data_IF_258573210729
#
_entry.id   IF_258573210729
#
_cell.length_a   1.000
_cell.length_b   1.000
_cell.length_c   1.000
_cell.angle_alpha   90.00
_cell.angle_beta   90.00
_cell.angle_gamma   90.00
#
_symmetry.space_group_name_H-M   'P 1'
#
loop_
_entity.id
_entity.type
_entity.pdbx_description
1 polymer ?
#
# COMPACT_ATOMS: atom_id res chain seq x y z
N UNK A 1 -6.28 0.92 -8.56
CA UNK A 1 -4.85 0.36 -9.21
C UNK A 1 -3.99 -0.25 -8.04
N UNK A 2 -3.88 -1.40 -8.71
CA UNK A 2 -2.88 -2.43 -8.22
C UNK A 2 -1.41 -2.67 -8.58
N UNK A 3 -0.56 -2.63 -7.95
CA UNK A 3 0.94 -3.32 -8.52
C UNK A 3 1.36 -3.76 -7.65
N UNK A 4 2.28 -5.40 -8.45
CA UNK A 4 3.03 -6.03 -6.86
C UNK A 4 4.51 -5.68 -7.51
N UNK A 5 5.08 -6.46 -6.32
CA UNK A 5 6.55 -6.23 -6.92
C UNK A 5 7.23 -7.10 -6.15
N UNK A 6 8.69 -7.67 -6.79
CA UNK A 6 9.23 -8.35 -6.32
C UNK A 6 10.57 -7.85 -5.92
N UNK A 7 11.49 -8.21 -4.85
CA UNK A 7 12.85 -7.47 -4.39
C UNK A 7 13.45 -8.23 -5.61
N UNK A 8 14.82 -7.14 -6.46
CA UNK A 8 15.57 -7.25 -7.36
C UNK A 8 16.97 -7.16 -7.03
N UNK A 9 17.87 -6.94 -7.36
CA UNK A 9 18.96 -6.72 -6.85
C UNK A 9 18.98 -4.88 -7.66
N UNK A 10 18.00 -4.40 -7.86
CA UNK A 10 18.49 -3.24 -8.31
C UNK A 10 16.60 -2.24 -7.29
N UNK A 11 16.36 -3.09 -6.66
CA UNK A 11 15.57 -2.35 -5.65
C UNK A 11 14.03 -3.18 -6.31
N UNK A 12 12.80 -2.57 -5.89
CA UNK A 12 11.68 -3.32 -5.92
C UNK A 12 10.78 -3.28 -7.65
N UNK A 13 10.43 -4.41 -8.23
CA UNK A 13 10.63 -4.77 -9.67
C UNK A 13 9.04 -5.09 -9.86
N UNK A 14 8.24 -4.01 -10.81
CA UNK A 14 6.64 -4.20 -10.70
C UNK A 14 6.93 -5.47 -11.51
N UNK A 15 6.31 -6.60 -11.13
CA UNK A 15 5.61 -7.30 -12.13
C UNK A 15 4.15 -7.59 -12.24
N UNK A 16 3.99 -8.59 -12.79
CA UNK A 16 2.29 -8.83 -13.47
C UNK A 16 1.69 -9.65 -12.49
N UNK A 17 0.17 -9.98 -12.17
CA UNK A 17 -0.50 -10.55 -11.53
C UNK A 17 -0.37 -12.06 -12.23
N UNK A 18 -0.56 -13.32 -11.79
CA UNK A 18 -0.50 -14.19 -12.51
C UNK A 18 -1.99 -14.70 -13.57
N UNK A 19 -2.11 -15.38 -14.31
CA UNK A 19 -2.95 -15.84 -15.00
C UNK A 19 -4.28 -16.03 -14.61
N UNK A 20 -4.20 -16.11 -13.07
CA UNK A 20 -5.90 -16.33 -12.60
C UNK A 20 -6.04 -14.67 -11.71
N UNK A 21 -5.21 -13.63 -12.50
CA UNK A 21 -5.21 -12.70 -11.21
C UNK A 21 -4.95 -12.30 -10.00
N UNK A 22 -4.03 -13.26 -9.72
CA UNK A 22 -3.82 -13.06 -8.07
C UNK A 22 -1.88 -12.89 -7.95
N UNK A 23 -1.63 -12.33 -6.96
CA UNK A 23 -0.32 -11.91 -7.04
C UNK A 23 0.22 -13.30 -6.64
N UNK A 24 1.82 -13.06 -7.22
CA UNK A 24 2.68 -14.29 -7.72
C UNK A 24 3.71 -14.53 -6.54
N UNK A 25 3.79 -15.91 -5.62
CA UNK A 25 4.25 -16.20 -5.23
C UNK A 25 5.66 -15.53 -4.35
N UNK A 26 6.46 -14.93 -5.88
CA UNK A 26 7.72 -14.02 -5.76
C UNK A 26 7.38 -12.57 -5.13
N UNK A 27 6.40 -12.26 -4.74
CA UNK A 27 6.11 -10.85 -5.00
C UNK A 27 6.44 -10.79 -3.17
N UNK A 28 6.73 -9.20 -3.00
CA UNK A 28 6.96 -9.19 -1.45
C UNK A 28 6.04 -7.95 -1.06
N UNK A 29 5.69 -6.87 -1.95
CA UNK A 29 5.46 -5.90 -1.48
C UNK A 29 3.73 -5.65 -3.01
N UNK A 30 2.92 -5.09 -2.36
CA UNK A 30 1.57 -4.69 -3.64
C UNK A 30 1.06 -3.51 -2.70
N UNK A 31 1.52 -2.40 -3.95
CA UNK A 31 1.12 -1.30 -3.71
C UNK A 31 -0.52 -1.23 -4.11
N UNK A 32 -1.36 -0.50 -3.47
CA UNK A 32 -2.51 -0.58 -3.84
C UNK A 32 -3.26 1.19 -3.62
N UNK A 33 -3.86 1.88 -4.88
CA UNK A 33 -4.43 2.99 -4.89
C UNK A 33 -5.77 2.62 -5.38
N UNK A 34 -6.52 3.41 -4.48
CA UNK A 34 -8.32 3.63 -4.91
C UNK A 34 -8.59 2.27 -4.92
N UNK A 35 -8.41 1.52 -3.96
CA UNK A 35 -8.54 -0.02 -4.62
C UNK A 35 -10.03 -0.35 -5.28
N UNK A 36 -10.07 -1.13 -5.85
CA UNK A 36 -11.57 -1.72 -6.17
C UNK A 36 -11.82 -2.81 -5.48
N UNK A 37 -13.14 -3.46 -5.23
CA UNK A 37 -13.28 -4.51 -4.64
C UNK A 37 -12.90 -6.15 -4.63
N UNK A 38 -12.10 -5.89 -6.22
CA UNK A 38 -11.57 -6.93 -6.40
C UNK A 38 -10.19 -7.00 -6.31
N UNK A 39 -9.25 -5.80 -6.24
CA UNK A 39 -8.42 -5.46 -6.12
C UNK A 39 -8.03 -5.70 -4.14
N UNK A 40 -9.17 -5.48 -3.65
CA UNK A 40 -8.86 -5.32 -2.20
C UNK A 40 -8.73 -7.62 -2.14
N UNK A 41 -9.67 -7.56 -2.54
CA UNK A 41 -9.79 -9.30 -2.47
C UNK A 41 -8.55 -10.05 -2.96
N UNK A 42 -7.60 -9.69 -3.84
CA UNK A 42 -6.62 -9.57 -4.29
C UNK A 42 -5.31 -9.45 -3.31
N UNK A 43 -5.52 -8.26 -3.37
CA UNK A 43 -4.05 -7.97 -1.80
C UNK A 43 -4.70 -8.72 -0.58
N UNK A 44 -5.63 -9.16 0.09
CA UNK A 44 -6.16 -9.35 1.26
C UNK A 44 -5.52 -10.74 1.01
N UNK A 45 -5.78 -11.73 -0.20
CA UNK A 45 -5.34 -13.02 -0.59
C UNK A 45 -3.75 -13.41 0.26
N UNK A 46 -3.15 -12.38 -0.80
CA UNK A 46 -1.45 -11.89 -0.64
C UNK A 46 -1.10 -11.89 0.59
N UNK A 47 -1.97 -11.31 1.48
CA UNK A 47 -1.63 -11.14 3.26
C UNK A 47 -1.80 -11.78 3.71
N UNK A 48 -2.78 -12.73 3.87
CA UNK A 48 -3.51 -13.60 4.77
C UNK A 48 -4.41 -12.62 5.76
N UNK A 49 -4.51 -11.50 5.42
CA UNK A 49 -5.17 -10.54 6.36
C UNK A 49 -5.94 -9.21 5.69
N UNK A 50 -6.69 -8.87 6.07
CA UNK A 50 -7.77 -7.98 5.91
C UNK A 50 -7.01 -6.70 5.50
N UNK A 51 -7.58 -5.65 5.36
CA UNK A 51 -7.53 -4.95 4.68
C UNK A 51 -8.44 -3.72 5.41
N UNK A 52 -7.99 -2.45 6.23
CA UNK A 52 -9.11 -1.39 6.47
C UNK A 52 -9.67 -1.23 5.68
N UNK A 53 -10.95 -1.03 5.58
CA UNK A 53 -11.87 0.12 4.40
C UNK A 53 -11.11 1.18 4.56
N UNK A 54 -11.94 2.33 3.65
CA UNK A 54 -11.47 3.44 3.82
C UNK A 54 -12.06 4.50 4.37
N UNK A 55 -13.11 4.06 5.53
CA UNK A 55 -14.02 4.64 6.02
C UNK A 55 -13.17 4.57 7.85
N UNK A 56 -13.18 3.26 7.88
CA UNK A 56 -11.77 3.10 8.90
C UNK A 56 -10.75 3.71 8.89
N UNK A 57 -10.19 4.13 7.69
CA UNK A 57 -8.81 4.76 7.39
C UNK A 57 -9.04 6.07 8.07
N UNK A 58 -10.09 6.69 7.91
CA UNK A 58 -10.64 8.30 7.78
C UNK A 58 -11.70 8.61 8.76
N UNK A 59 -11.71 7.32 9.89
CA UNK A 59 -12.27 7.69 11.12
C UNK A 59 -10.98 7.63 12.46
N UNK A 60 -9.27 7.23 11.85
CA UNK A 60 -8.58 7.98 12.51
C UNK A 60 -8.11 9.72 12.63
N UNK A 61 -8.00 9.67 14.50
CA UNK A 61 -8.12 11.06 14.21
C UNK A 61 -6.41 11.65 13.83
N UNK A 62 -6.18 13.08 13.90
CA UNK A 62 -5.05 13.20 13.43
C UNK A 62 -3.57 12.60 13.90
N UNK A 63 -3.40 11.33 14.85
CA UNK A 63 -2.49 10.80 15.25
C UNK A 63 -2.26 9.27 14.22
N UNK A 64 -0.67 9.47 14.16
CA UNK A 64 -0.35 8.31 13.53
C UNK A 64 -1.16 6.59 14.60
N UNK A 65 -1.54 5.62 13.65
CA UNK A 65 -2.29 4.64 14.66
C UNK A 65 -1.60 3.56 14.11
N UNK A 66 -1.18 2.83 15.19
CA UNK A 66 -0.27 1.57 14.98
C UNK A 66 -1.04 0.54 16.03
N UNK A 67 -0.81 -0.89 15.24
CA UNK A 67 -1.92 -2.01 15.83
C UNK A 67 -1.93 -3.44 15.49
N UNK A 68 -1.51 -3.86 15.92
CA UNK A 68 -1.36 -5.88 15.09
C UNK A 68 -2.96 -6.43 15.61
N UNK A 69 -2.87 -6.92 14.92
CA UNK A 69 -4.41 -7.63 14.88
C UNK A 69 -4.59 -9.42 13.83
N UNK A 70 -4.60 -10.00 14.36
CA UNK A 70 -4.48 -11.57 13.37
C UNK A 70 -3.05 -11.65 12.95
N UNK A 71 -1.83 -11.65 13.49
CA UNK A 71 -0.69 -11.70 13.10
C UNK A 71 -0.43 -10.52 12.01
N UNK A 72 -0.74 -9.74 11.76
CA UNK A 72 -0.52 -8.30 11.03
C UNK A 72 -0.01 -7.52 11.89
N UNK A 73 0.66 -6.30 11.34
CA UNK A 73 1.09 -5.23 11.88
C UNK A 73 -0.11 -4.25 11.10
N UNK A 74 -0.55 -3.16 11.42
CA UNK A 74 -0.84 -1.78 10.75
C UNK A 74 -0.56 -0.58 11.03
N UNK A 75 0.01 -0.28 9.87
CA UNK A 75 0.66 1.52 10.47
C UNK A 75 -0.09 2.36 9.44
N UNK A 76 -0.90 3.02 10.18
CA UNK A 76 -1.87 4.44 9.47
C UNK A 76 -1.24 5.17 9.99
N UNK A 77 -1.19 6.38 8.78
CA UNK A 77 -0.57 8.14 8.96
C UNK A 77 -1.33 8.79 8.40
N UNK A 78 -1.85 10.20 8.61
CA UNK A 78 -2.46 10.88 7.52
C UNK A 78 -1.17 11.70 7.13
N UNK A 79 -1.52 12.18 6.00
CA UNK A 79 -0.65 12.69 5.01
C UNK A 79 -1.02 14.05 4.47
N UNK A 80 -0.29 14.75 4.34
CA UNK A 80 -0.71 15.95 3.52
C UNK A 80 -0.38 16.08 2.22
N UNK A 81 -1.29 16.28 0.73
CA UNK A 81 -0.87 16.15 -0.49
C UNK A 81 -1.43 17.38 -0.88
N UNK A 82 -1.32 17.72 -2.21
CA UNK A 82 -2.06 18.78 -3.12
C UNK A 82 -1.49 19.90 -2.98
N UNK A 83 -0.71 20.04 -2.21
CA UNK A 83 0.35 21.94 -1.79
C UNK A 83 0.72 22.02 -3.19
N UNK A 84 1.31 21.63 -3.84
CA UNK A 84 1.92 21.87 -5.13
C UNK A 84 1.10 22.11 -6.00
N UNK A 85 -0.30 22.30 -6.15
CA UNK A 85 -1.52 22.53 -6.99
C UNK A 85 -2.17 23.47 -6.18
N UNK A 86 -2.19 24.37 -4.82
CA UNK A 86 -2.96 24.68 -4.23
C UNK A 86 -3.76 24.63 -3.75
N UNK A 87 -3.97 22.91 -3.60
CA UNK A 87 -5.48 22.37 -3.37
C UNK A 87 -5.39 21.49 -2.10
N UNK A 88 -4.91 21.34 -0.93
CA UNK A 88 -4.40 20.63 0.41
C UNK A 88 -5.11 19.94 0.80
N UNK A 89 -5.25 18.39 0.53
CA UNK A 89 -5.57 17.53 1.00
C UNK A 89 -5.15 16.66 2.25
N UNK A 90 -5.78 15.85 3.01
CA UNK A 90 -5.49 15.05 3.95
C UNK A 90 -6.11 13.90 3.68
N UNK A 91 -4.91 12.77 3.71
CA UNK A 91 -5.12 11.54 3.25
C UNK A 91 -4.62 10.73 4.00
N UNK A 92 -5.34 9.32 4.20
CA UNK A 92 -4.86 8.44 5.01
C UNK A 92 -3.88 7.54 4.29
N UNK A 93 -2.59 6.66 4.65
CA UNK A 93 -1.85 6.13 4.19
C UNK A 93 -1.36 4.99 5.16
N UNK A 94 -1.55 3.69 4.29
CA UNK A 94 -1.48 2.69 5.48
C UNK A 94 -0.64 1.63 5.27
N UNK A 95 -0.05 1.27 5.83
CA UNK A 95 1.35 -0.25 5.72
C UNK A 95 0.92 -0.88 6.64
N UNK A 96 0.57 -2.16 5.94
CA UNK A 96 0.77 -3.76 6.50
C UNK A 96 1.26 -4.97 6.22
N UNK A 97 2.22 -4.78 7.26
CA UNK A 97 2.97 -6.13 7.68
C UNK A 97 2.66 -7.32 8.13
N UNK A 98 2.82 -8.48 7.07
CA UNK A 98 1.84 -9.51 7.51
C UNK A 98 3.39 -10.71 7.30
N UNK A 99 4.15 -11.03 8.06
CA UNK A 99 5.08 -11.91 7.88
C UNK A 99 6.40 -11.40 7.20
N UNK A 100 6.79 -11.59 6.01
CA UNK A 100 7.39 -11.02 5.32
C UNK A 100 7.00 -10.31 4.04
N UNK A 101 5.32 -10.39 3.99
CA UNK A 101 5.09 -9.70 3.05
C UNK A 101 4.02 -8.14 3.20
N UNK A 102 4.43 -7.33 2.12
CA UNK A 102 3.93 -5.79 2.89
C UNK A 102 2.92 -5.30 1.79
N UNK A 103 1.80 -4.69 2.25
CA UNK A 103 0.92 -3.88 1.63
C UNK A 103 1.46 -2.30 1.99
N UNK A 104 0.82 -1.38 0.89
CA UNK A 104 0.61 -0.22 0.78
C UNK A 104 -1.14 0.02 0.65
N UNK A 105 -1.45 0.79 1.30
CA UNK A 105 -2.94 1.31 0.84
C UNK A 105 -3.08 2.85 1.17
N UNK A 106 -3.56 3.61 -0.07
CA UNK A 106 -3.40 4.83 -0.35
C UNK A 106 -4.81 5.14 -1.51
N UNK A 107 -5.20 6.73 -1.49
CA UNK A 107 -6.57 6.89 -2.07
C UNK A 107 -5.44 8.22 -2.67
N UNK A 108 -4.49 8.49 -2.60
CA UNK A 108 -3.90 9.90 -3.81
C UNK A 108 -2.74 9.23 -3.55
N UNK A 109 -2.41 10.15 -5.29
CA UNK A 109 -1.03 9.59 -5.53
C UNK A 109 -0.30 11.09 -4.69
N UNK A 110 0.76 9.74 -3.94
CA UNK A 110 2.14 11.07 -3.04
C UNK A 110 3.11 11.20 -3.98
N UNK A 111 3.36 12.51 -3.75
CA UNK A 111 4.58 12.71 -4.66
C UNK A 111 6.05 12.24 -3.70
N UNK A 112 5.70 12.08 -2.27
CA UNK A 112 6.88 11.52 -1.46
C UNK A 112 7.07 9.86 -1.70
N UNK A 113 5.79 9.77 -2.02
CA UNK A 113 5.85 7.98 -2.08
C UNK A 113 6.20 8.16 -3.70
N UNK A 114 6.27 8.36 -4.68
CA UNK A 114 6.82 8.57 -6.03
C UNK A 114 8.81 8.92 -6.43
N UNK A 115 8.73 9.48 -5.06
CA UNK A 115 10.09 10.20 -5.23
C UNK A 115 11.18 8.91 -4.52
N UNK A 116 10.16 8.12 -3.27
CA UNK A 116 10.52 6.83 -2.61
C UNK A 116 10.98 5.80 -3.88
N UNK A 117 10.15 5.60 -4.60
CA UNK A 117 9.98 4.16 -5.34
C UNK A 117 11.12 4.60 -6.62
N UNK A 118 11.17 5.98 -7.25
CA UNK A 118 12.32 6.58 -8.38
C UNK A 118 13.48 6.41 -7.68
N UNK A 119 14.02 6.54 -5.94
CA UNK A 119 15.33 6.06 -5.33
C UNK A 119 15.51 5.10 -5.01
N UNK A 120 14.19 3.70 -4.66
CA UNK A 120 14.51 2.38 -4.99
C UNK A 120 14.79 1.58 -5.25
N UNK A 121 14.67 2.60 -6.78
CA UNK A 121 14.63 1.33 -8.59
C UNK A 121 15.85 1.51 -8.72
N UNK A 122 16.45 2.47 -8.20
CA UNK A 122 18.20 3.47 -9.06
C UNK A 122 19.09 2.62 -8.47
N UNK A 123 20.25 1.94 -9.27
CA UNK A 123 21.55 1.28 -8.82
C UNK A 123 22.02 1.60 -8.05
#
# INVERSE_FOLDING_TARGET
MLIAYRLSENGPEAIPLDENGRVPAEAVWVDVMQPTPEEDRVTEAFLGSSLPTREETQEIEFSSRFYTEDGATYMTATLLTGIEVGKPVLTPFTIVVAGDRIATLRYEDLRAFRQFLARATKP
#
